data_IF_759239764912
#
_entry.id   IF_759239764912
#
_cell.length_a   1.000
_cell.length_b   1.000
_cell.length_c   1.000
_cell.angle_alpha   90.00
_cell.angle_beta   90.00
_cell.angle_gamma   90.00
#
_symmetry.space_group_name_H-M   'P 1'
#
loop_
_entity.id
_entity.type
_entity.pdbx_description
1 polymer ?
#
# COMPACT_ATOMS: atom_id res chain seq x y z
N UNK A 1 6.71 -7.33 18.40
CA UNK A 1 8.03 -6.32 18.79
C UNK A 1 7.51 -5.43 19.93
N UNK A 2 8.17 -5.76 20.87
CA UNK A 2 7.33 -4.90 22.25
C UNK A 2 7.28 -3.07 21.48
N UNK A 3 6.18 -2.86 21.61
CA UNK A 3 5.77 -0.92 21.46
C UNK A 3 6.64 -0.76 22.08
N UNK A 4 7.37 0.34 21.28
CA UNK A 4 8.22 1.28 21.66
C UNK A 4 7.46 2.16 22.88
N UNK A 5 7.97 2.82 24.70
CA UNK A 5 6.85 3.62 25.16
C UNK A 5 6.40 5.30 23.91
N UNK A 6 5.55 4.87 23.73
CA UNK A 6 5.07 6.56 23.48
C UNK A 6 5.31 7.40 24.35
N UNK A 7 5.70 7.69 26.03
CA UNK A 7 5.95 8.59 26.23
C UNK A 7 7.83 8.99 26.01
N UNK A 8 8.39 7.88 25.79
CA UNK A 8 9.58 7.96 24.82
C UNK A 8 10.09 9.14 24.03
N UNK A 9 8.95 8.41 22.73
CA UNK A 9 8.79 9.26 21.75
C UNK A 9 8.46 10.51 21.60
N UNK A 10 7.26 11.32 22.33
CA UNK A 10 6.96 12.12 22.38
C UNK A 10 7.84 13.30 22.83
N UNK A 11 8.60 12.71 24.47
CA UNK A 11 9.71 13.71 24.62
C UNK A 11 10.79 13.63 23.54
N UNK A 12 11.07 13.24 23.21
CA UNK A 12 12.34 13.29 21.75
C UNK A 12 11.80 14.16 20.44
N UNK A 13 9.95 13.80 19.82
CA UNK A 13 9.44 14.93 19.15
C UNK A 13 9.15 16.26 19.46
N UNK A 14 9.34 16.15 21.00
CA UNK A 14 8.95 18.02 21.34
C UNK A 14 10.59 18.50 21.81
N UNK A 15 11.40 17.51 21.90
CA UNK A 15 12.55 18.33 22.37
C UNK A 15 13.14 18.77 20.35
N UNK A 16 12.83 18.12 19.63
CA UNK A 16 13.02 18.40 17.89
C UNK A 16 12.34 18.92 17.56
N UNK A 17 11.23 19.44 18.09
CA UNK A 17 9.94 20.95 17.40
C UNK A 17 9.85 20.40 16.36
N UNK A 18 10.62 21.96 15.35
CA UNK A 18 9.94 21.66 13.67
C UNK A 18 10.73 20.77 13.19
N UNK A 19 12.10 20.41 13.57
CA UNK A 19 13.20 19.99 12.93
C UNK A 19 12.15 18.53 13.09
N UNK A 20 11.59 17.99 13.72
CA UNK A 20 10.82 16.41 13.19
C UNK A 20 10.27 16.64 12.49
N UNK A 21 9.01 17.37 11.82
CA UNK A 21 8.76 17.71 10.74
C UNK A 21 9.82 17.80 9.90
N UNK A 22 10.44 18.49 9.50
CA UNK A 22 11.47 18.31 8.17
C UNK A 22 12.05 16.99 8.17
N UNK A 23 12.85 16.38 9.20
CA UNK A 23 13.26 14.86 9.23
C UNK A 23 11.85 14.01 9.07
N UNK A 24 11.06 14.25 9.28
CA UNK A 24 9.97 12.75 9.05
C UNK A 24 9.58 13.23 7.21
N UNK A 25 9.67 14.42 7.01
CA UNK A 25 9.07 15.05 5.52
C UNK A 25 10.33 14.26 4.74
N UNK A 26 11.46 14.26 5.19
CA UNK A 26 12.47 13.85 4.18
C UNK A 26 12.73 12.21 4.19
N UNK A 27 12.52 11.29 5.20
CA UNK A 27 12.41 10.28 5.75
C UNK A 27 11.46 9.59 4.61
N UNK A 28 10.22 10.11 4.64
CA UNK A 28 9.46 9.81 3.45
C UNK A 28 9.13 10.34 2.10
N UNK A 29 10.06 11.24 1.72
CA UNK A 29 10.75 11.64 0.64
C UNK A 29 11.20 10.51 -0.46
N UNK A 30 12.26 9.72 0.80
CA UNK A 30 13.32 9.44 0.22
C UNK A 30 12.69 7.68 0.66
N UNK A 31 11.60 7.16 0.75
CA UNK A 31 11.44 5.90 1.81
C UNK A 31 12.50 5.17 2.35
N UNK A 32 12.92 6.43 3.47
CA UNK A 32 13.74 5.94 4.08
C UNK A 32 13.51 5.69 5.62
N UNK A 33 13.15 3.89 5.43
CA UNK A 33 12.28 3.53 6.86
C UNK A 33 13.65 3.67 7.98
N UNK A 34 13.25 3.55 9.36
CA UNK A 34 14.38 4.11 10.56
C UNK A 34 14.73 3.25 10.71
N UNK A 35 14.44 1.76 10.67
CA UNK A 35 15.30 1.11 10.62
C UNK A 35 16.99 0.97 9.67
N UNK A 36 16.57 1.79 8.42
CA UNK A 36 17.98 1.96 7.74
C UNK A 36 18.55 3.41 7.51
N UNK A 37 17.58 4.47 8.52
CA UNK A 37 18.15 6.00 8.40
C UNK A 37 19.45 6.22 8.55
N UNK A 38 20.36 5.75 9.42
CA UNK A 38 21.37 5.89 9.41
C UNK A 38 22.25 5.39 8.37
N UNK A 39 21.65 3.94 7.59
CA UNK A 39 22.52 3.25 6.63
C UNK A 39 22.63 4.00 5.13
N UNK A 40 21.43 4.64 5.13
CA UNK A 40 21.25 5.70 3.84
C UNK A 40 22.24 7.17 3.69
N UNK A 41 22.78 7.21 2.51
CA UNK A 41 23.50 8.32 2.81
C UNK A 41 23.44 9.27 1.74
N UNK A 42 21.87 9.01 1.47
CA UNK A 42 21.68 10.69 0.47
C UNK A 42 21.56 11.72 0.78
N UNK A 43 22.14 13.20 0.50
CA UNK A 43 22.64 14.34 1.24
C UNK A 43 21.25 15.01 2.06
N UNK A 44 19.91 15.11 1.86
CA UNK A 44 19.20 15.68 2.15
C UNK A 44 18.74 14.74 3.60
N UNK A 45 18.54 13.44 3.26
CA UNK A 45 18.46 12.89 4.91
C UNK A 45 19.37 13.23 6.01
N UNK A 46 21.21 12.62 5.33
CA UNK A 46 22.27 13.19 6.31
C UNK A 46 22.28 14.27 6.54
N UNK A 47 21.95 15.52 6.03
CA UNK A 47 21.80 17.03 6.78
C UNK A 47 21.00 16.79 7.71
N UNK A 48 19.39 16.30 7.60
CA UNK A 48 18.40 16.29 8.16
C UNK A 48 18.92 15.68 9.52
N UNK A 49 19.05 14.67 9.09
CA UNK A 49 19.67 14.26 10.22
C UNK A 49 20.27 14.39 11.54
N UNK A 50 21.58 14.39 11.01
CA UNK A 50 22.59 14.53 12.01
C UNK A 50 22.48 16.25 12.55
N UNK A 51 21.70 17.06 12.15
CA UNK A 51 21.03 18.13 12.66
C UNK A 51 19.93 17.38 14.30
N UNK A 52 18.83 16.59 13.36
CA UNK A 52 18.34 15.80 14.49
C UNK A 52 19.31 14.93 15.90
N UNK A 53 20.05 14.57 15.53
CA UNK A 53 20.93 13.83 16.68
C UNK A 53 21.81 15.08 17.21
N UNK A 54 22.30 15.97 16.51
CA UNK A 54 22.64 17.26 17.19
C UNK A 54 21.46 17.93 18.10
N UNK A 55 20.94 18.05 17.79
CA UNK A 55 20.09 18.68 19.14
C UNK A 55 19.29 18.03 20.10
N UNK A 56 19.64 16.51 19.31
CA UNK A 56 19.17 15.55 21.12
C UNK A 56 20.32 15.37 21.31
N UNK A 57 21.56 15.90 21.56
CA UNK A 57 22.93 15.65 22.00
C UNK A 57 22.99 16.92 23.06
N UNK A 58 22.55 17.65 22.13
CA UNK A 58 22.72 19.42 23.22
C UNK A 58 21.81 19.22 24.05
N UNK A 59 20.02 18.89 23.79
CA UNK A 59 18.98 18.15 25.02
C UNK A 59 19.72 17.76 25.74
N UNK A 60 20.21 16.53 25.93
CA UNK A 60 21.12 15.28 26.64
C UNK A 60 22.00 15.63 27.48
N UNK A 61 22.44 16.85 27.27
CA UNK A 61 23.33 17.92 28.54
C UNK A 61 22.46 18.64 28.80
N UNK A 62 21.24 19.17 28.97
CA UNK A 62 20.49 19.93 29.68
C UNK A 62 19.42 18.92 30.56
N UNK A 63 19.27 17.51 30.00
CA UNK A 63 18.30 16.97 30.98
C UNK A 63 19.17 14.89 30.96
N UNK A 64 20.27 15.03 31.60
CA UNK A 64 20.86 13.75 31.31
C UNK A 64 20.40 12.87 32.37
N UNK A 65 19.54 13.07 33.47
CA UNK A 65 18.87 11.59 33.80
C UNK A 65 17.61 11.37 32.78
N UNK A 66 17.19 12.42 32.65
CA UNK A 66 16.00 11.46 31.67
C UNK A 66 16.43 11.15 30.33
N UNK A 67 17.00 11.90 29.81
CA UNK A 67 17.59 11.11 28.48
C UNK A 67 18.41 9.77 28.77
N UNK A 68 19.58 9.42 29.97
CA UNK A 68 19.76 7.96 30.41
C UNK A 68 18.64 7.22 30.41
N UNK A 69 17.71 7.07 31.26
CA UNK A 69 16.41 6.57 31.67
C UNK A 69 15.31 6.31 30.18
N UNK A 70 15.85 7.44 29.54
CA UNK A 70 14.76 7.30 28.31
C UNK A 70 15.56 6.27 27.06
N UNK A 71 16.88 6.23 27.54
CA UNK A 71 18.38 5.04 26.79
C UNK A 71 17.82 3.79 27.07
N UNK A 72 17.78 3.95 28.53
CA UNK A 72 17.98 2.36 29.48
C UNK A 72 16.32 1.60 28.74
N UNK A 73 15.33 2.37 28.49
CA UNK A 73 14.24 2.01 28.29
C UNK A 73 14.17 1.80 26.39
N UNK A 74 15.32 2.44 25.73
CA UNK A 74 15.29 1.44 24.43
C UNK A 74 14.91 -0.04 24.10
N UNK A 75 14.25 -0.51 23.47
CA UNK A 75 14.91 -1.84 22.51
C UNK A 75 15.98 -2.01 22.31
N UNK A 76 16.95 -2.87 22.56
CA UNK A 76 18.21 -3.76 21.96
C UNK A 76 18.18 -3.77 20.49
N UNK A 77 17.44 -3.77 19.69
CA UNK A 77 17.57 -3.27 18.50
C UNK A 77 17.45 -2.49 18.10
N UNK A 78 16.91 -1.34 18.57
CA UNK A 78 17.40 0.03 18.48
C UNK A 78 18.81 0.67 19.15
N UNK A 79 19.42 -0.11 19.74
CA UNK A 79 20.72 0.85 20.38
C UNK A 79 21.47 0.73 19.33
N UNK A 80 21.93 1.86 18.81
CA UNK A 80 22.72 1.84 18.01
C UNK A 80 24.00 2.01 19.15
N UNK A 81 25.33 2.46 18.28
CA UNK A 81 26.39 2.86 19.02
C UNK A 81 26.74 4.28 19.56
N UNK A 82 25.31 5.02 19.43
CA UNK A 82 24.88 6.13 19.66
C UNK A 82 23.70 6.31 19.85
N UNK A 83 23.44 6.67 21.39
CA UNK A 83 22.56 7.27 22.01
C UNK A 83 21.34 7.98 21.56
N UNK A 84 21.88 9.45 21.75
CA UNK A 84 21.26 10.35 20.59
C UNK A 84 20.62 10.05 19.20
N UNK A 85 21.36 9.17 18.65
CA UNK A 85 21.14 8.89 17.16
C UNK A 85 19.68 7.67 17.60
N UNK A 86 19.96 6.62 18.62
CA UNK A 86 19.46 5.48 18.50
C UNK A 86 17.30 6.24 19.27
N UNK A 87 17.56 7.28 20.04
CA UNK A 87 16.30 8.25 20.09
C UNK A 87 15.62 8.69 19.35
N UNK A 88 16.47 9.12 18.35
CA UNK A 88 15.77 9.74 17.34
C UNK A 88 15.32 8.56 16.23
N UNK A 89 16.19 7.79 15.90
CA UNK A 89 15.49 6.60 15.17
C UNK A 89 14.46 5.96 16.15
N UNK A 90 14.34 5.62 17.00
CA UNK A 90 12.88 5.11 17.70
C UNK A 90 11.75 6.34 17.96
N UNK A 91 12.00 7.55 17.77
CA UNK A 91 10.93 8.67 17.64
C UNK A 91 10.00 8.51 16.29
N UNK A 92 11.39 8.51 15.17
CA UNK A 92 10.29 8.48 13.81
C UNK A 92 9.62 7.00 13.48
N UNK A 93 9.41 6.06 14.40
CA UNK A 93 8.73 4.95 13.93
C UNK A 93 7.60 4.99 13.98
N UNK A 94 6.71 5.27 14.46
CA UNK A 94 4.90 4.80 14.67
C UNK A 94 4.75 5.85 13.47
N UNK A 95 5.20 7.28 13.58
CA UNK A 95 4.73 8.33 12.57
C UNK A 95 5.33 7.92 11.08
N UNK A 96 6.47 7.22 11.03
CA UNK A 96 6.27 7.22 9.99
C UNK A 96 5.28 6.14 8.86
N UNK A 97 5.19 5.17 9.66
CA UNK A 97 4.81 3.84 9.42
C UNK A 97 3.13 4.45 9.20
N UNK A 98 2.99 5.68 9.98
CA UNK A 98 1.01 5.74 10.09
C UNK A 98 0.59 6.22 8.89
N UNK A 99 -0.77 6.30 9.02
CA UNK A 99 -1.58 5.77 7.78
C UNK A 99 -2.44 6.88 8.07
N UNK A 100 -2.53 8.56 7.49
CA UNK A 100 -3.46 9.26 7.97
C UNK A 100 -4.80 9.46 7.10
N UNK A 101 -5.68 10.33 7.67
CA UNK A 101 -6.72 10.47 6.99
C UNK A 101 -6.76 10.78 5.58
N UNK A 102 -5.58 11.42 5.48
CA UNK A 102 -5.44 11.96 3.98
C UNK A 102 -4.65 10.82 2.82
N UNK A 103 -4.76 10.18 3.26
CA UNK A 103 -4.31 9.36 2.58
C UNK A 103 -5.37 8.64 1.68
N UNK A 104 -6.72 8.84 2.45
CA UNK A 104 -7.94 8.65 1.10
C UNK A 104 -8.65 9.39 0.52
N UNK A 105 -7.96 10.53 0.46
CA UNK A 105 -7.93 12.30 -0.33
C UNK A 105 -7.20 12.26 -1.59
N UNK A 106 -7.92 12.41 -2.50
CA UNK A 106 -7.79 12.87 -3.58
C UNK A 106 -6.54 13.57 -3.78
N UNK A 107 -5.30 13.99 -5.16
CA UNK A 107 -4.51 14.49 -5.05
C UNK A 107 -4.91 16.33 -5.40
N UNK A 108 -5.18 16.91 -4.37
CA UNK A 108 -5.01 18.57 -4.56
C UNK A 108 -4.20 19.27 -5.54
N UNK A 109 -4.68 20.74 -6.06
CA UNK A 109 -4.19 21.08 -7.06
C UNK A 109 -2.55 21.64 -6.70
N UNK A 110 -2.46 22.56 -5.35
CA UNK A 110 -1.94 22.41 -4.27
C UNK A 110 -0.79 21.79 -3.74
N UNK A 111 -0.97 20.46 -3.65
CA UNK A 111 0.00 19.54 -3.53
C UNK A 111 1.24 19.14 -3.59
N UNK A 112 2.68 18.96 -3.00
CA UNK A 112 3.58 19.58 -3.17
C UNK A 112 4.27 18.92 -4.81
N UNK A 113 3.91 17.57 -5.19
CA UNK A 113 4.19 17.13 -6.60
C UNK A 113 3.45 17.74 -7.64
N UNK A 114 1.99 18.40 -7.23
CA UNK A 114 1.60 18.72 -8.33
C UNK A 114 2.09 20.75 -8.65
N UNK A 115 2.48 21.10 -7.54
CA UNK A 115 3.09 22.56 -7.54
C UNK A 115 4.54 22.45 -7.87
N UNK A 116 5.06 21.09 -7.95
CA UNK A 116 6.37 21.44 -8.42
C UNK A 116 6.60 20.25 -9.99
N UNK A 117 5.17 20.22 -10.39
CA UNK A 117 5.36 19.79 -11.94
C UNK A 117 3.49 19.73 -12.35
N UNK A 118 3.00 20.98 -12.34
CA UNK A 118 1.88 21.69 -12.74
C UNK A 118 0.99 20.36 -14.00
N UNK A 119 2.06 19.92 -14.67
CA UNK A 119 1.55 19.59 -15.97
C UNK A 119 0.77 18.37 -15.90
N UNK A 120 1.07 17.56 -14.51
CA UNK A 120 0.51 15.89 -14.10
C UNK A 120 -0.65 16.30 -13.99
N UNK A 121 -0.89 17.35 -13.39
CA UNK A 121 -2.82 17.22 -13.29
C UNK A 121 -3.24 16.88 -14.60
N UNK A 122 -3.01 17.15 -15.42
CA UNK A 122 -3.85 17.11 -17.10
C UNK A 122 -3.59 15.53 -17.09
N UNK A 123 -3.41 15.15 -16.23
CA UNK A 123 -3.11 12.84 -16.32
C UNK A 123 -4.07 12.46 -15.57
N UNK A 124 -4.72 13.19 -14.34
CA UNK A 124 -5.57 12.88 -13.27
C UNK A 124 -6.88 12.47 -13.79
N UNK A 125 -7.61 11.58 -13.04
CA UNK A 125 -8.99 11.01 -13.36
C UNK A 125 -10.13 11.91 -11.91
N UNK A 126 -11.10 11.62 -12.19
CA UNK A 126 -12.09 11.48 -11.57
C UNK A 126 -11.90 11.04 -10.06
N UNK A 127 -11.06 9.88 -10.22
CA UNK A 127 -10.38 9.06 -8.83
C UNK A 127 -9.29 9.87 -8.58
N UNK A 128 -8.57 10.48 -9.08
CA UNK A 128 -7.49 11.27 -8.57
C UNK A 128 -6.05 10.08 -9.02
N UNK A 129 -6.14 9.54 -10.28
CA UNK A 129 -5.13 7.99 -10.81
C UNK A 129 -4.97 9.20 -11.84
N UNK A 130 -3.77 8.93 -12.22
CA UNK A 130 -3.00 8.92 -13.22
C UNK A 130 -2.81 8.33 -14.42
N UNK A 131 -3.15 8.92 -15.63
CA UNK A 131 -3.00 7.88 -16.71
C UNK A 131 -2.05 7.84 -16.92
N UNK A 132 -0.76 6.51 -17.08
CA UNK A 132 0.29 6.29 -17.18
C UNK A 132 1.05 5.82 -18.98
N UNK A 133 -0.04 5.81 -19.46
CA UNK A 133 0.22 5.59 -21.29
C UNK A 133 1.39 6.33 -21.71
N UNK A 134 1.25 7.48 -21.61
CA UNK A 134 2.57 8.49 -22.35
C UNK A 134 3.22 9.36 -21.29
N UNK A 135 3.50 8.75 -20.02
CA UNK A 135 4.04 8.69 -18.99
C UNK A 135 5.55 7.76 -19.02
N UNK A 136 6.78 8.28 -18.53
CA UNK A 136 7.69 6.99 -18.47
C UNK A 136 7.59 6.69 -16.55
N UNK A 137 6.57 5.90 -16.52
CA UNK A 137 6.07 5.01 -15.35
C UNK A 137 6.97 3.63 -15.06
N UNK A 138 7.47 3.55 -14.38
CA UNK A 138 8.80 2.05 -14.32
C UNK A 138 7.90 1.29 -12.66
N UNK A 139 8.51 0.24 -12.40
CA UNK A 139 7.87 0.17 -11.61
C UNK A 139 7.99 0.56 -9.89
N UNK A 140 8.97 1.15 -10.10
CA UNK A 140 9.75 1.87 -8.82
C UNK A 140 9.23 3.76 -8.81
N UNK A 141 8.55 3.90 -9.26
CA UNK A 141 8.07 5.24 -9.26
C UNK A 141 7.84 6.09 -10.97
N UNK A 142 7.49 7.13 -11.03
CA UNK A 142 6.77 7.68 -12.50
C UNK A 142 8.06 8.73 -12.37
N UNK A 143 8.58 8.84 -13.48
CA UNK A 143 9.43 9.77 -13.76
C UNK A 143 9.22 11.15 -14.63
N UNK A 144 9.50 12.21 -14.20
CA UNK A 144 8.92 13.49 -14.91
C UNK A 144 9.72 14.58 -14.51
N UNK A 145 10.64 14.86 -15.63
CA UNK A 145 11.60 16.16 -15.25
C UNK A 145 12.69 15.69 -14.42
N UNK A 146 12.64 16.49 -12.88
CA UNK A 146 13.46 16.80 -12.26
C UNK A 146 13.40 15.18 -11.01
N UNK A 147 11.77 15.31 -11.14
CA UNK A 147 10.98 13.73 -10.40
C UNK A 147 11.50 12.72 -10.33
N UNK A 148 11.44 11.78 -9.50
CA UNK A 148 11.03 10.36 -9.52
C UNK A 148 9.73 10.57 -8.15
N UNK A 149 8.39 10.38 -8.76
CA UNK A 149 7.03 10.45 -8.34
C UNK A 149 6.50 9.10 -7.41
N UNK A 150 6.42 9.13 -6.35
CA UNK A 150 6.09 7.51 -5.36
C UNK A 150 4.66 7.68 -6.42
N UNK A 151 4.75 6.27 -6.06
CA UNK A 151 3.28 5.69 -6.47
C UNK A 151 2.70 5.55 -4.94
N UNK A 152 1.12 5.64 -4.81
CA UNK A 152 0.70 6.19 -3.74
C UNK A 152 0.39 5.06 -2.71
N UNK A 153 0.87 5.24 -1.15
CA UNK A 153 1.15 4.06 -0.26
C UNK A 153 0.63 3.14 -0.55
N UNK A 154 -0.72 2.94 -0.43
CA UNK A 154 -1.37 1.88 -0.71
C UNK A 154 -0.99 0.96 -1.73
N UNK A 155 -0.26 1.09 -2.45
CA UNK A 155 0.33 0.14 -3.10
C UNK A 155 1.72 -0.14 -2.48
N UNK A 156 1.81 0.04 -1.35
CA UNK A 156 3.18 -0.85 -0.66
C UNK A 156 2.51 -1.96 -0.06
N UNK A 157 3.28 -3.14 -0.03
CA UNK A 157 2.98 -4.57 0.70
C UNK A 157 2.95 -4.16 1.75
N UNK A 158 1.84 -4.81 2.47
CA UNK A 158 0.97 -4.06 4.15
C UNK A 158 1.35 -3.11 4.38
N UNK A 159 0.88 -1.97 3.12
CA UNK A 159 0.45 -0.34 3.26
C UNK A 159 1.50 0.34 3.50
N UNK A 160 3.00 -0.64 4.50
CA UNK A 160 3.65 0.11 4.89
C UNK A 160 5.27 0.15 4.62
N UNK A 161 5.45 -1.36 4.10
CA UNK A 161 6.62 -1.81 3.13
C UNK A 161 7.05 -0.93 2.37
N UNK A 162 7.81 -1.45 0.74
CA UNK A 162 8.31 -1.12 -0.34
C UNK A 162 6.80 -1.16 -1.06
N UNK A 163 6.49 -0.65 -2.35
CA UNK A 163 5.98 -0.40 -3.33
C UNK A 163 5.64 -2.12 -3.84
N UNK A 164 4.80 -2.31 -4.53
CA UNK A 164 4.65 -3.88 -5.04
C UNK A 164 5.24 -3.44 -6.64
N UNK A 165 6.40 -3.88 -6.73
CA UNK A 165 6.78 -3.39 -7.74
C UNK A 165 6.35 -4.71 -8.88
N UNK A 166 6.27 -5.44 -8.66
CA UNK A 166 5.47 -6.79 -9.59
C UNK A 166 4.31 -6.40 -10.04
N UNK A 167 3.52 -5.52 -8.79
CA UNK A 167 1.69 -5.51 -9.29
C UNK A 167 1.31 -3.90 -10.24
N UNK A 168 2.72 -3.22 -9.82
CA UNK A 168 2.98 -2.13 -10.67
C UNK A 168 3.52 -2.56 -12.31
N UNK A 169 4.37 -3.46 -11.74
CA UNK A 169 4.97 -3.69 -13.38
C UNK A 169 4.21 -4.58 -14.25
N UNK A 170 3.01 -5.51 -13.56
CA UNK A 170 2.39 -5.90 -14.23
C UNK A 170 1.19 -4.85 -14.67
N UNK A 171 0.75 -4.07 -14.31
CA UNK A 171 -0.02 -2.99 -14.61
C UNK A 171 0.27 -2.80 -15.90
N UNK A 172 1.28 -1.77 -15.75
CA UNK A 172 1.88 -1.34 -16.51
C UNK A 172 2.26 -1.88 -17.76
N UNK A 173 2.66 -2.86 -17.97
CA UNK A 173 3.10 -4.54 -19.00
C UNK A 173 2.02 -4.71 -19.57
N UNK A 174 0.91 -4.90 -18.49
CA UNK A 174 -0.31 -5.18 -19.20
C UNK A 174 -0.67 -4.01 -20.83
N UNK A 175 -0.79 -3.04 -20.15
CA UNK A 175 -1.33 -1.60 -20.87
C UNK A 175 -0.21 -1.25 -21.58
N UNK A 176 1.00 -1.38 -22.07
CA UNK A 176 2.01 -1.69 -22.90
C UNK A 176 1.67 -2.34 -24.33
N UNK A 177 1.80 -3.79 -23.70
CA UNK A 177 1.54 -4.84 -24.38
C UNK A 177 0.00 -4.90 -25.23
N UNK A 178 -0.97 -4.41 -24.54
CA UNK A 178 -2.79 -4.78 -25.07
C UNK A 178 -2.49 -3.48 -25.78
N UNK A 179 -2.10 -2.43 -25.68
CA UNK A 179 -1.91 -1.06 -25.76
C UNK A 179 -3.83 -0.52 -25.39
N UNK A 180 -3.69 -0.60 -23.92
CA UNK A 180 -4.93 -0.36 -23.09
C UNK A 180 -4.68 0.76 -22.21
N UNK A 181 -5.48 0.95 -21.58
CA UNK A 181 -5.40 1.85 -20.80
C UNK A 181 -4.68 1.49 -19.04
N UNK A 182 -3.82 2.05 -18.69
CA UNK A 182 -3.13 2.30 -17.44
C UNK A 182 -3.30 3.51 -16.23
N UNK A 183 -3.79 3.31 -14.99
CA UNK A 183 -4.42 4.55 -14.43
C UNK A 183 -3.46 4.32 -13.12
N UNK A 184 -2.95 4.91 -12.61
CA UNK A 184 -2.29 4.39 -11.33
C UNK A 184 -2.17 5.85 -10.01
N UNK A 185 -2.58 5.60 -9.13
CA UNK A 185 -2.69 6.73 -7.84
C UNK A 185 -1.14 6.76 -7.39
N UNK A 186 -0.66 8.32 -7.18
CA UNK A 186 0.65 8.66 -6.46
C UNK A 186 0.62 8.99 -5.47
N UNK A 187 1.44 9.02 -4.85
CA UNK A 187 1.92 10.00 -3.22
C UNK A 187 2.13 11.32 -3.74
N UNK A 188 0.87 12.18 -3.63
CA UNK A 188 1.15 13.51 -3.95
C UNK A 188 2.14 14.40 -2.87
N UNK A 189 2.02 13.96 -1.44
CA UNK A 189 2.70 14.35 -0.13
C UNK A 189 4.27 14.82 -0.41
N UNK A 190 4.86 13.76 -1.56
CA UNK A 190 6.42 13.22 -0.70
C UNK A 190 6.77 13.70 -2.57
N UNK A 191 7.96 14.64 -2.39
CA UNK A 191 8.91 15.16 -3.26
C UNK A 191 10.24 14.56 -3.03
N UNK A 192 10.49 13.66 -3.95
CA UNK A 192 11.87 12.75 -4.55
C UNK A 192 12.24 13.52 -5.81
N UNK A 193 13.84 13.99 -5.63
CA UNK A 193 14.57 14.02 -7.22
C UNK A 193 15.36 13.18 -7.35
N UNK A 194 15.14 12.83 -9.12
CA UNK A 194 15.35 11.89 -9.74
C UNK A 194 16.90 11.82 -9.49
N UNK A 195 17.97 11.96 -9.04
CA UNK A 195 19.39 12.13 -8.43
C UNK A 195 19.10 10.98 -7.54
N UNK A 196 18.33 11.36 -6.72
CA UNK A 196 17.70 10.22 -5.28
C UNK A 196 16.76 9.21 -5.68
N UNK A 197 16.61 8.77 -6.88
CA UNK A 197 15.96 7.50 -7.02
C UNK A 197 16.91 6.46 -6.27
N UNK A 198 16.56 5.41 -5.99
CA UNK A 198 17.18 4.69 -5.89
C UNK A 198 16.32 3.24 -5.88
N UNK A 199 16.88 2.02 -7.17
CA UNK A 199 15.97 0.78 -7.35
C UNK A 199 16.50 0.20 -6.41
N UNK A 200 15.44 -0.88 -6.03
CA UNK A 200 15.89 -1.44 -4.75
C UNK A 200 14.81 -3.08 -5.66
N UNK A 201 15.65 -3.72 -5.82
CA UNK A 201 15.40 -5.33 -6.71
C UNK A 201 14.86 -6.37 -4.88
N UNK A 202 13.72 -6.72 -5.19
CA UNK A 202 13.21 -7.79 -4.19
C UNK A 202 12.44 -8.80 -5.01
N UNK A 203 13.48 -9.93 -5.17
CA UNK A 203 12.98 -11.58 -5.85
C UNK A 203 12.33 -12.18 -4.88
N UNK A 204 11.15 -12.63 -5.29
CA UNK A 204 9.97 -13.34 -4.64
C UNK A 204 9.11 -13.76 -5.54
N UNK A 205 8.76 -15.29 -6.02
CA UNK A 205 8.18 -15.74 -7.11
C UNK A 205 6.61 -15.61 -6.13
N UNK A 206 5.82 -15.34 -6.60
CA UNK A 206 4.24 -14.93 -6.89
C UNK A 206 3.88 -15.55 -7.86
N UNK A 207 3.15 -16.31 -8.29
CA UNK A 207 1.94 -16.25 -9.26
C UNK A 207 0.41 -16.68 -9.16
N UNK A 208 -0.40 -16.14 -9.90
CA UNK A 208 -1.74 -16.25 -9.76
C UNK A 208 -1.94 -18.26 -10.83
N UNK A 209 -3.14 -18.94 -10.75
CA UNK A 209 -3.43 -19.92 -11.34
C UNK A 209 -3.91 -19.56 -12.93
N UNK A 210 -3.37 -20.33 -13.61
CA UNK A 210 -4.27 -20.19 -14.84
C UNK A 210 -5.48 -20.35 -14.45
N UNK A 211 -6.00 -19.35 -14.88
CA UNK A 211 -7.72 -19.36 -15.23
C UNK A 211 -8.17 -20.07 -16.50
N UNK A 212 -9.32 -21.08 -16.55
CA UNK A 212 -9.86 -21.73 -17.88
C UNK A 212 -10.76 -20.41 -17.78
N UNK A 213 -10.93 -20.27 -18.98
CA UNK A 213 -12.20 -19.35 -19.96
C UNK A 213 -13.88 -19.80 -19.40
N UNK A 214 -13.85 -21.33 -19.93
CA UNK A 214 -15.29 -21.61 -19.37
C UNK A 214 -15.89 -21.31 -18.81
N UNK A 215 -15.32 -21.41 -17.16
CA UNK A 215 -15.53 -21.66 -16.01
C UNK A 215 -16.32 -20.18 -15.97
N UNK A 216 -14.94 -19.08 -16.69
CA UNK A 216 -15.21 -17.83 -16.12
C UNK A 216 -16.63 -17.32 -17.42
N UNK A 217 -16.78 -17.89 -18.12
CA UNK A 217 -17.79 -17.14 -18.99
C UNK A 217 -19.49 -18.46 -18.90
N UNK A 218 -19.30 -19.18 -17.29
CA UNK A 218 -20.52 -19.26 -17.43
C UNK A 218 -21.52 -18.41 -16.57
N UNK A 219 -22.69 -18.21 -17.50
CA UNK A 219 -23.68 -17.11 -17.09
C UNK A 219 -24.12 -17.70 -15.53
N UNK A 220 -24.45 -19.01 -14.94
CA UNK A 220 -24.49 -19.45 -14.21
C UNK A 220 -23.62 -19.30 -13.14
N UNK A 221 -22.64 -19.46 -13.12
CA UNK A 221 -21.52 -18.95 -12.04
C UNK A 221 -21.54 -17.47 -11.47
N UNK A 222 -22.66 -17.42 -10.71
CA UNK A 222 -23.00 -16.18 -9.82
C UNK A 222 -22.87 -16.57 -8.92
N UNK A 223 -22.89 -15.21 -7.70
CA UNK A 223 -23.07 -15.40 -5.89
C UNK A 223 -22.07 -14.92 -5.68
N UNK A 224 -22.44 -15.24 -3.78
CA UNK A 224 -21.20 -14.71 -3.33
C UNK A 224 -20.41 -16.00 -2.84
N UNK A 225 -19.18 -16.16 -2.45
CA UNK A 225 -18.38 -17.06 -2.20
C UNK A 225 -17.20 -16.35 -1.23
N UNK A 226 -17.24 -17.25 0.55
CA UNK A 226 -16.57 -17.04 0.87
C UNK A 226 -15.62 -17.95 1.16
N UNK A 227 -14.04 -17.82 1.28
CA UNK A 227 -12.87 -18.88 1.37
C UNK A 227 -12.24 -18.21 2.68
N UNK A 228 -12.67 -18.97 4.06
CA UNK A 228 -12.24 -18.57 5.58
C UNK A 228 -10.79 -19.69 6.05
N UNK A 229 -10.13 -18.92 6.34
CA UNK A 229 -8.78 -19.16 7.29
C UNK A 229 -9.36 -20.00 8.38
N UNK A 230 -9.40 -21.74 8.68
CA UNK A 230 -9.63 -22.40 9.71
C UNK A 230 -9.13 -21.87 10.97
N UNK A 231 -7.60 -20.87 10.73
CA UNK A 231 -6.91 -20.56 11.78
C UNK A 231 -7.42 -19.21 12.33
N UNK A 232 -8.72 -18.40 11.41
CA UNK A 232 -9.24 -17.09 11.34
C UNK A 232 -8.11 -15.91 11.74
N UNK A 233 -6.77 -16.45 10.82
CA UNK A 233 -5.72 -15.18 10.21
C UNK A 233 -4.63 -15.29 11.55
N UNK A 234 -4.73 -16.02 12.37
CA UNK A 234 -3.47 -16.21 13.66
C UNK A 234 -2.34 -16.74 13.34
N UNK A 235 -2.03 -16.81 11.93
CA UNK A 235 -0.70 -17.23 11.43
C UNK A 235 0.00 -15.36 10.84
N UNK A 236 1.12 -15.08 11.62
CA UNK A 236 2.02 -13.93 11.71
C UNK A 236 2.47 -13.97 10.53
N UNK A 237 2.49 -14.95 9.32
CA UNK A 237 2.99 -15.04 7.96
C UNK A 237 1.59 -14.41 7.12
N UNK A 238 0.57 -15.02 7.54
CA UNK A 238 -0.55 -14.94 6.47
C UNK A 238 -1.84 -14.71 7.43
N UNK A 239 -1.92 -13.32 7.75
CA UNK A 239 -2.45 -12.71 8.92
C UNK A 239 -4.36 -12.44 8.11
N UNK A 240 -4.32 -13.71 7.13
CA UNK A 240 -6.21 -13.24 6.47
C UNK A 240 -7.08 -14.62 6.98
N UNK A 241 -8.09 -13.86 7.81
CA UNK A 241 -9.03 -14.86 8.45
C UNK A 241 -10.18 -15.09 6.72
N UNK A 242 -10.39 -14.40 5.96
CA UNK A 242 -11.61 -14.65 5.19
C UNK A 242 -10.77 -14.12 4.01
N UNK A 243 -11.60 -14.41 2.57
CA UNK A 243 -11.50 -13.32 1.43
C UNK A 243 -13.10 -14.03 0.94
N UNK A 244 -13.81 -12.76 0.50
CA UNK A 244 -14.91 -12.34 -0.16
C UNK A 244 -15.13 -12.23 -1.71
N UNK A 245 -15.55 -13.29 -2.34
CA UNK A 245 -15.79 -12.93 -3.59
C UNK A 245 -17.02 -12.92 -4.40
N UNK A 246 -17.32 -12.24 -4.71
CA UNK A 246 -18.99 -11.80 -5.33
C UNK A 246 -18.87 -11.76 -7.32
N UNK A 247 -19.48 -12.65 -7.63
CA UNK A 247 -19.56 -12.92 -9.19
C UNK A 247 -21.05 -12.33 -9.21
N UNK A 248 -21.28 -10.96 -9.80
CA UNK A 248 -22.71 -10.63 -10.25
C UNK A 248 -22.78 -11.12 -12.23
N UNK A 249 -24.20 -10.78 -12.82
CA UNK A 249 -24.54 -10.59 -13.77
C UNK A 249 -25.85 -9.71 -14.12
N UNK A 250 -25.68 -9.30 -15.07
CA UNK A 250 -26.64 -7.90 -15.55
C UNK A 250 -27.43 -9.31 -16.74
N UNK A 251 -28.81 -9.28 -16.49
CA UNK A 251 -29.57 -10.08 -16.84
C UNK A 251 -29.49 -10.18 -18.63
N UNK A 252 -29.69 -8.94 -19.06
CA UNK A 252 -29.58 -8.88 -20.67
C UNK A 252 -28.21 -8.79 -20.88
N UNK A 253 -27.34 -8.79 -20.21
CA UNK A 253 -25.96 -8.21 -20.66
C UNK A 253 -25.26 -9.63 -20.65
N UNK A 254 -23.78 -9.35 -21.68
CA UNK A 254 -23.13 -10.67 -21.71
C UNK A 254 -21.86 -10.31 -20.65
N UNK A 255 -21.70 -9.53 -19.37
CA UNK A 255 -20.75 -8.39 -18.98
C UNK A 255 -20.84 -9.31 -17.39
N UNK A 256 -20.05 -9.52 -17.06
CA UNK A 256 -19.91 -10.23 -15.59
C UNK A 256 -19.34 -9.36 -14.82
N UNK A 257 -19.33 -9.41 -13.40
CA UNK A 257 -18.98 -8.82 -12.61
C UNK A 257 -18.17 -9.34 -11.51
N UNK A 258 -16.92 -8.99 -11.29
CA UNK A 258 -16.49 -9.45 -9.98
C UNK A 258 -15.94 -8.59 -8.91
N UNK A 259 -16.45 -8.92 -7.77
CA UNK A 259 -15.54 -8.50 -6.72
C UNK A 259 -14.97 -9.01 -5.57
N UNK A 260 -13.40 -8.91 -5.17
CA UNK A 260 -13.02 -9.57 -4.38
C UNK A 260 -12.61 -8.19 -3.42
N UNK A 261 -12.79 -9.13 -1.84
CA UNK A 261 -12.69 -7.97 -0.71
C UNK A 261 -12.04 -9.00 0.35
N UNK A 262 -11.24 -8.42 0.97
CA UNK A 262 -9.92 -9.35 2.40
C UNK A 262 -11.30 -8.94 3.79
N UNK A 263 -10.79 -9.97 4.27
CA UNK A 263 -11.26 -9.45 5.48
C UNK A 263 -9.78 -10.13 6.53
N UNK A 264 -9.50 -9.42 6.96
CA UNK A 264 -7.96 -9.54 8.36
C UNK A 264 -8.51 -9.74 9.38
N UNK A 265 -7.87 -10.00 10.43
CA UNK A 265 -7.69 -10.16 11.99
C UNK A 265 -7.43 -8.51 12.12
N UNK A 266 -8.67 -8.02 13.26
CA UNK A 266 -8.49 -6.14 14.20
C UNK A 266 -6.97 -7.31 14.91
N UNK A 267 -5.86 -6.14 14.86
CA UNK A 267 -4.81 -6.16 15.85
C UNK A 267 -5.11 -5.54 16.57
N UNK A 268 -4.25 -6.00 17.73
CA UNK A 268 -4.16 -4.75 19.13
C UNK A 268 -2.97 -3.84 18.70
N UNK A 269 -2.97 -3.35 17.92
CA UNK A 269 -2.10 -2.17 17.81
C UNK A 269 -3.18 -1.06 18.00
N UNK A 270 -2.70 0.63 18.08
CA UNK A 270 -3.56 1.59 18.36
C UNK A 270 -3.54 1.77 16.79
N UNK A 271 -4.02 1.26 15.90
CA UNK A 271 -4.43 1.76 14.32
C UNK A 271 -5.64 2.33 14.63
N UNK A 272 -6.07 3.64 14.18
CA UNK A 272 -7.39 4.07 13.91
C UNK A 272 -8.39 3.16 13.04
N UNK A 273 -7.32 2.28 11.58
CA UNK A 273 -8.33 1.85 10.79
C UNK A 273 -7.86 0.28 10.31
N UNK A 274 -8.74 -0.26 10.20
CA UNK A 274 -8.38 -1.36 9.39
C UNK A 274 -8.99 -1.50 8.06
N UNK A 275 -7.56 -1.57 7.06
CA UNK A 275 -7.25 -1.83 6.17
C UNK A 275 -7.70 -3.19 5.46
N UNK A 276 -8.51 -2.91 4.33
CA UNK A 276 -8.42 -4.23 3.37
C UNK A 276 -8.54 -4.18 1.80
N UNK A 277 -7.44 -5.00 0.98
CA UNK A 277 -7.89 -4.67 0.15
C UNK A 277 -9.25 -5.39 -0.71
N UNK A 278 -9.66 -4.34 -1.96
CA UNK A 278 -10.54 -4.41 -2.75
C UNK A 278 -9.98 -4.36 -4.09
N UNK A 279 -10.95 -5.67 -4.84
CA UNK A 279 -10.32 -5.63 -6.05
C UNK A 279 -12.33 -5.58 -6.91
N UNK A 280 -12.57 -4.81 -7.86
CA UNK A 280 -13.16 -4.68 -8.65
C UNK A 280 -12.74 -5.39 -10.68
N UNK A 281 -13.63 -5.96 -11.27
CA UNK A 281 -13.68 -6.43 -12.27
C UNK A 281 -14.82 -6.74 -13.32
N UNK A 282 -14.89 -6.41 -14.60
CA UNK A 282 -15.60 -6.49 -15.38
C UNK A 282 -15.51 -7.71 -16.58
N UNK A 283 -16.13 -8.68 -16.68
CA UNK A 283 -15.70 -9.44 -17.51
C UNK A 283 -16.55 -9.29 -18.91
N UNK A 284 -16.53 -9.62 -20.05
CA UNK A 284 -17.35 -9.59 -21.45
C UNK A 284 -17.33 -10.75 -21.90
N UNK A 285 -18.33 -11.62 -21.41
CA UNK A 285 -18.22 -12.99 -21.89
C UNK A 285 -18.31 -12.88 -23.43
N UNK A 286 -18.85 -12.07 -23.92
CA UNK A 286 -18.99 -12.56 -25.62
C UNK A 286 -17.89 -11.97 -26.14
N UNK A 287 -16.74 -11.51 -25.69
CA UNK A 287 -15.10 -11.18 -26.09
C UNK A 287 -14.31 -11.77 -25.39
N UNK A 288 -14.70 -13.01 -24.26
CA UNK A 288 -13.62 -13.61 -23.38
C UNK A 288 -12.53 -12.94 -22.57
N UNK A 289 -13.03 -11.63 -22.62
CA UNK A 289 -11.74 -10.85 -21.88
C UNK A 289 -12.35 -10.00 -21.03
N UNK A 290 -11.69 -9.78 -19.63
CA UNK A 290 -11.73 -8.97 -19.06
C UNK A 290 -11.66 -7.48 -19.45
N UNK A 291 -12.93 -6.25 -19.50
CA UNK A 291 -12.41 -4.84 -20.26
C UNK A 291 -12.11 -3.75 -19.27
N UNK A 292 -12.11 -4.16 -17.91
CA UNK A 292 -12.19 -3.29 -16.72
C UNK A 292 -11.52 -3.81 -15.12
N UNK A 293 -10.49 -3.76 -14.87
CA UNK A 293 -10.02 -4.40 -13.20
C UNK A 293 -9.70 -2.95 -12.52
N UNK A 294 -10.05 -2.95 -11.35
CA UNK A 294 -9.22 -1.59 -10.51
C UNK A 294 -9.26 -2.11 -8.78
N UNK A 295 -7.93 -1.73 -8.49
CA UNK A 295 -7.84 -2.17 -7.36
C UNK A 295 -8.02 -0.84 -6.19
N UNK A 296 -8.53 -1.28 -5.14
CA UNK A 296 -8.76 0.07 -3.95
C UNK A 296 -8.59 -0.49 -2.63
N UNK A 297 -8.20 0.49 -1.85
CA UNK A 297 -8.11 -0.12 -0.07
C UNK A 297 -9.29 0.49 0.41
N UNK A 298 -10.36 -0.26 1.41
CA UNK A 298 -11.40 0.14 1.98
C UNK A 298 -10.55 0.22 3.49
N UNK A 299 -10.94 1.08 4.16
CA UNK A 299 -10.52 1.82 5.38
C UNK A 299 -11.88 1.61 6.12
N UNK A 300 -11.83 0.79 7.52
CA UNK A 300 -13.37 0.88 8.36
C UNK A 300 -12.13 1.16 9.86
N UNK A 301 -13.44 1.70 10.45
CA UNK A 301 -13.62 2.19 11.89
C UNK A 301 -13.01 0.68 12.82
N UNK A 302 -12.26 0.33 13.88
CA UNK A 302 -12.01 -0.55 14.29
C UNK A 302 -13.01 -0.94 14.79
N UNK A 303 -14.05 -0.05 15.90
CA UNK A 303 -15.11 -0.68 16.44
C UNK A 303 -16.22 -0.84 15.54
N UNK A 304 -16.09 -0.53 14.23
CA UNK A 304 -17.49 -0.85 13.73
C UNK A 304 -16.67 -2.27 12.59
N UNK A 305 -15.49 -2.61 12.63
CA UNK A 305 -15.06 -3.81 11.66
C UNK A 305 -15.57 -5.06 11.93
N UNK A 306 -15.84 -5.73 10.54
CA UNK A 306 -16.41 -7.28 11.41
C UNK A 306 -15.05 -8.22 11.78
N UNK A 307 -15.67 -8.87 12.70
CA UNK A 307 -14.78 -9.99 13.68
C UNK A 307 -14.75 -10.68 13.56
N UNK A 308 -15.99 -11.42 12.27
CA UNK A 308 -16.10 -12.88 11.70
C UNK A 308 -16.65 -12.66 10.75
N UNK A 309 -16.89 -13.67 9.86
CA UNK A 309 -17.63 -14.51 8.72
C UNK A 309 -19.20 -13.83 8.30
N UNK A 310 -19.91 -14.15 9.72
CA UNK A 310 -21.38 -13.56 9.38
C UNK A 310 -21.15 -12.24 9.61
N UNK A 311 -20.62 -11.64 11.26
CA UNK A 311 -20.92 -9.95 10.73
C UNK A 311 -19.93 -9.42 9.17
N UNK A 312 -18.99 -10.44 8.55
CA UNK A 312 -18.45 -9.68 7.15
C UNK A 312 -19.27 -9.80 5.76
N UNK A 313 -20.54 -10.94 5.93
CA UNK A 313 -21.35 -10.79 5.13
C UNK A 313 -22.72 -9.73 5.37
N UNK A 314 -22.80 -9.31 6.10
CA UNK A 314 -23.83 -8.18 6.92
C UNK A 314 -23.05 -6.65 6.85
N UNK A 315 -22.24 -6.35 6.52
CA UNK A 315 -20.82 -5.56 6.60
C UNK A 315 -21.63 -4.31 5.83
N UNK A 316 -21.19 -3.05 6.49
CA UNK A 316 -21.75 -1.86 6.12
C UNK A 316 -21.03 -0.83 5.25
N UNK A 317 -20.74 -0.56 4.18
CA UNK A 317 -19.76 0.28 3.58
C UNK A 317 -18.55 1.34 4.32
N UNK A 318 -17.41 0.65 4.30
CA UNK A 318 -16.29 1.52 4.49
C UNK A 318 -16.47 3.21 4.71
N UNK A 319 -16.07 3.43 5.80
CA UNK A 319 -16.57 5.22 5.81
C UNK A 319 -15.24 6.00 4.69
N UNK A 320 -14.06 5.11 4.66
CA UNK A 320 -13.15 5.68 3.65
C UNK A 320 -13.01 4.44 2.81
N UNK A 321 -12.29 4.99 1.24
CA UNK A 321 -11.77 4.09 -0.01
C UNK A 321 -11.30 4.72 -0.62
N UNK A 322 -9.91 4.23 -1.28
CA UNK A 322 -9.30 4.84 -2.07
C UNK A 322 -9.12 3.57 -3.28
N UNK A 323 -9.26 4.20 -4.63
CA UNK A 323 -8.56 3.76 -5.92
C UNK A 323 -7.21 3.82 -5.68
N UNK A 324 -6.37 3.07 -6.05
CA UNK A 324 -5.21 3.14 -6.40
C UNK A 324 -4.64 2.57 -7.63
N UNK A 325 -5.08 1.23 -8.43
CA UNK A 325 -4.77 1.28 -10.39
C UNK A 325 -6.26 1.18 -10.88
N UNK A 326 -6.30 1.03 -12.10
CA UNK A 326 -6.90 0.94 -12.62
C UNK A 326 -6.66 0.72 -14.17
N UNK A 327 -7.45 -0.60 -14.66
CA UNK A 327 -7.07 -1.13 -15.96
C UNK A 327 -8.28 -1.13 -16.78
N UNK A 328 -7.98 -0.31 -18.21
CA UNK A 328 -9.74 -0.47 -18.74
C UNK A 328 -9.14 -0.21 -20.34
N UNK A 329 -10.14 -1.36 -21.11
CA UNK A 329 -9.10 -2.06 -22.57
C UNK A 329 -9.46 -3.69 -22.36
N UNK A 330 -9.06 -4.59 -23.30
CA UNK A 330 -9.54 -5.93 -23.17
C UNK A 330 -8.35 -6.41 -23.00
N UNK A 331 -8.08 -7.23 -22.08
CA UNK A 331 -7.11 -8.18 -21.88
C UNK A 331 -7.12 -9.63 -21.31
N UNK A 332 -6.47 -10.46 -21.39
CA UNK A 332 -6.83 -12.18 -21.08
C UNK A 332 -7.07 -12.51 -19.82
N UNK A 333 -7.75 -13.46 -19.70
CA UNK A 333 -7.68 -14.00 -17.75
C UNK A 333 -6.73 -13.94 -16.96
N UNK A 334 -5.76 -14.77 -17.76
CA UNK A 334 -4.39 -14.86 -17.62
C UNK A 334 -3.80 -13.56 -16.60
N UNK A 335 -3.82 -12.66 -17.71
CA UNK A 335 -3.43 -10.90 -16.83
C UNK A 335 -4.03 -10.65 -16.10
N UNK A 336 -5.43 -10.56 -16.26
CA UNK A 336 -6.48 -10.67 -14.83
C UNK A 336 -5.53 -11.49 -13.47
N UNK A 337 -5.95 -12.55 -13.90
CA UNK A 337 -5.69 -13.79 -12.35
C UNK A 337 -4.46 -13.52 -11.94
N UNK A 338 -3.40 -13.05 -13.13
CA UNK A 338 -1.74 -12.26 -12.44
C UNK A 338 -2.27 -10.76 -11.44
N UNK A 339 -2.55 -9.61 -11.93
CA UNK A 339 -3.13 -8.89 -10.98
C UNK A 339 -3.67 -9.06 -9.90
N UNK A 340 -5.23 -9.88 -9.89
CA UNK A 340 -5.83 -10.48 -8.95
C UNK A 340 -4.49 -10.97 -7.94
N UNK A 341 -3.90 -11.95 -7.94
CA UNK A 341 -2.70 -11.96 -7.38
C UNK A 341 -1.60 -11.63 -6.77
N UNK A 342 -1.02 -10.32 -7.80
CA UNK A 342 -0.36 -9.83 -7.28
C UNK A 342 -0.57 -8.78 -5.82
N UNK A 343 -2.29 -8.45 -6.25
CA UNK A 343 -2.90 -7.22 -5.33
C UNK A 343 -3.18 -8.06 -4.27
N UNK A 344 -3.56 -8.72 -3.98
CA UNK A 344 -3.40 -9.95 -2.85
C UNK A 344 -2.62 -10.53 -2.37
N UNK A 345 -0.96 -10.26 -2.53
CA UNK A 345 -0.22 -10.98 -2.40
C UNK A 345 0.14 -10.95 -0.82
N UNK A 346 0.68 -12.36 -0.42
CA UNK A 346 0.40 -12.89 1.16
C UNK A 346 -0.70 -13.34 1.33
N UNK A 347 -2.18 -13.09 0.84
CA UNK A 347 -3.58 -13.93 1.32
C UNK A 347 -2.94 -15.23 0.27
N UNK A 348 -2.85 -16.29 0.60
CA UNK A 348 -3.18 -17.44 0.47
C UNK A 348 -5.06 -17.90 -0.02
N UNK A 349 -5.73 -17.60 0.00
CA UNK A 349 -6.85 -17.85 -0.18
C UNK A 349 -7.31 -17.67 -1.15
N UNK A 350 -6.58 -16.89 -1.71
CA UNK A 350 -6.87 -15.61 -3.14
C UNK A 350 -6.32 -16.88 -4.33
N UNK A 351 -5.24 -17.00 -4.34
CA UNK A 351 -4.69 -17.79 -5.42
C UNK A 351 -5.26 -19.26 -5.20
N UNK A 352 -5.89 -19.71 -4.15
CA UNK A 352 -6.42 -21.17 -3.30
C UNK A 352 -7.93 -21.05 -4.13
N UNK A 353 -8.63 -20.00 -4.17
CA UNK A 353 -10.14 -19.58 -4.53
C UNK A 353 -10.19 -19.40 -5.85
N UNK A 354 -8.88 -18.86 -6.57
CA UNK A 354 -8.30 -18.90 -8.18
C UNK A 354 -7.97 -20.43 -9.05
N UNK A 355 -7.69 -21.26 -7.65
CA UNK A 355 -6.92 -22.35 -8.53
C UNK A 355 -8.80 -23.64 -8.30
N UNK A 356 -9.03 -23.07 -7.38
CA UNK A 356 -10.57 -23.84 -7.31
C UNK A 356 -11.66 -23.54 -8.37
N UNK A 357 -11.52 -22.58 -8.82
CA UNK A 357 -11.98 -21.44 -10.09
C UNK A 357 -11.84 -22.37 -11.80
N UNK A 358 -10.31 -22.88 -11.59
CA UNK A 358 -10.16 -23.61 -12.78
C UNK A 358 -10.57 -24.75 -12.46
N UNK A 359 -10.95 -25.96 -11.56
CA UNK A 359 -10.82 -26.84 -11.42
C UNK A 359 -12.32 -27.32 -11.52
N UNK A 360 -13.19 -26.26 -11.52
CA UNK A 360 -14.81 -26.45 -11.82
C UNK A 360 -15.01 -26.79 -13.58
N UNK A 361 -13.81 -26.33 -14.40
CA UNK A 361 -13.81 -26.28 -15.62
C UNK A 361 -13.27 -27.65 -16.66
N UNK A 362 -12.84 -28.26 -15.51
CA UNK A 362 -12.19 -30.32 -15.78
C UNK A 362 -13.20 -31.02 -15.78
#
# INVERSE_FOLDING_TARGET
>A
MNTIDYRLTATVREALGSLYGDLLGIMRDLSAAPLFFYRDKRPRLVQVRDRATEAIRTWAERYPTTFNEMVDLLPRVLALRDSAASLVEAATWDDYFAIPQSAFTYPRHDSPVLAAVPRLATFLDDHGLIDVADLDARPHGLFIGPLSVHYHQFLRRGFTSNVHYELVEAVVGIARLDRIRARIAIDDGRIRYRDEHLEMEERDYWYGPTLTEEALDDPQLVGETVHGDPELGQSILSPYAAVCVRWTRERASALKTVEIEELVPVQDVEDHFVLVRYLHSIRDMSKRAFIHCDGAVKAYDRDTYPRDLAEFRRRAKAPSYRKVFRLDGAFSAKQWSTVAALWFRGNRLVPEYLMSLSAYAS
#
